data_IF_358722006797
#
_entry.id   IF_358722006797
#
_cell.length_a   1.000
_cell.length_b   1.000
_cell.length_c   1.000
_cell.angle_alpha   90.00
_cell.angle_beta   90.00
_cell.angle_gamma   90.00
#
_symmetry.space_group_name_H-M   'P 1'
#
loop_
_entity.id
_entity.type
_entity.pdbx_description
1 polymer ?
#
# COMPACT_ATOMS: atom_id res chain seq x y z
N UNK A 1 20.05 -13.29 -10.44
CA UNK A 1 19.44 -12.38 -11.60
C UNK A 1 20.27 -11.33 -12.07
N UNK A 2 21.26 -11.26 -12.92
CA UNK A 2 22.14 -10.00 -13.08
C UNK A 2 21.03 -9.10 -13.69
N UNK A 3 20.89 -7.60 -12.55
CA UNK A 3 20.18 -6.40 -13.26
C UNK A 3 20.70 -5.93 -14.08
N UNK A 4 20.89 -6.68 -15.80
CA UNK A 4 21.28 -5.31 -16.66
C UNK A 4 20.34 -5.83 -17.87
N UNK A 5 20.53 -4.61 -18.98
CA UNK A 5 19.19 -4.57 -19.95
C UNK A 5 19.57 -6.13 -20.92
N UNK A 6 18.69 -6.55 -21.37
CA UNK A 6 18.38 -7.42 -22.34
C UNK A 6 17.87 -8.87 -20.92
N UNK A 7 18.59 -8.69 -19.51
CA UNK A 7 18.39 -9.92 -18.92
C UNK A 7 16.82 -10.53 -18.68
N UNK A 8 16.54 -11.63 -19.09
CA UNK A 8 15.55 -12.48 -18.60
C UNK A 8 15.17 -12.98 -17.63
N UNK A 9 13.96 -13.45 -16.72
CA UNK A 9 13.57 -14.22 -15.82
C UNK A 9 13.43 -15.83 -16.53
N UNK A 10 13.58 -16.89 -15.48
CA UNK A 10 12.99 -17.77 -15.70
C UNK A 10 11.26 -17.79 -16.15
N UNK A 11 10.98 -18.63 -16.88
CA UNK A 11 9.17 -18.61 -16.83
C UNK A 11 8.36 -19.45 -16.11
N UNK A 12 7.60 -18.52 -15.78
CA UNK A 12 6.59 -19.43 -14.10
C UNK A 12 5.73 -19.02 -15.23
N UNK A 13 5.20 -20.66 -15.19
CA UNK A 13 3.72 -21.17 -15.80
C UNK A 13 2.92 -21.29 -14.55
N UNK A 14 2.17 -20.55 -14.92
CA UNK A 14 0.60 -20.78 -13.84
C UNK A 14 0.16 -22.13 -14.38
N UNK A 15 0.38 -23.43 -14.49
CA UNK A 15 -0.50 -24.37 -14.67
C UNK A 15 -2.10 -24.65 -14.44
N UNK A 16 -2.92 -23.56 -13.50
CA UNK A 16 -4.40 -23.78 -13.11
C UNK A 16 -4.70 -22.86 -14.52
N UNK A 17 -4.08 -21.52 -15.31
CA UNK A 17 -4.52 -20.63 -16.13
C UNK A 17 -4.01 -21.10 -17.51
N UNK A 18 -2.57 -21.72 -17.54
CA UNK A 18 -2.19 -21.94 -18.94
C UNK A 18 -1.37 -21.13 -19.51
N UNK A 19 -1.17 -20.10 -18.34
CA UNK A 19 -0.57 -18.83 -18.43
C UNK A 19 1.07 -19.19 -18.31
N UNK A 20 1.60 -18.55 -19.10
CA UNK A 20 3.05 -18.54 -18.69
C UNK A 20 3.99 -17.18 -18.56
N UNK A 21 4.51 -16.47 -17.48
CA UNK A 21 5.17 -15.36 -17.35
C UNK A 21 6.51 -15.42 -17.40
N UNK A 22 7.15 -14.27 -18.20
CA UNK A 22 8.99 -14.10 -17.83
C UNK A 22 8.50 -12.54 -17.81
N UNK A 23 9.49 -11.77 -17.28
CA UNK A 23 10.25 -10.67 -17.10
C UNK A 23 11.28 -10.25 -18.11
N UNK A 24 11.17 -9.37 -18.74
CA UNK A 24 12.56 -8.95 -19.77
C UNK A 24 12.98 -7.09 -18.98
N UNK A 25 13.90 -7.47 -19.11
CA UNK A 25 15.04 -6.11 -18.31
C UNK A 25 14.94 -5.37 -19.60
N UNK A 26 14.42 -4.14 -19.64
CA UNK A 26 14.38 -3.22 -21.05
C UNK A 26 15.13 -2.33 -20.96
N UNK A 27 15.11 -1.76 -19.54
CA UNK A 27 16.89 -0.58 -19.06
C UNK A 27 16.50 -0.85 -17.57
N UNK A 28 17.38 -0.30 -17.46
CA UNK A 28 17.76 -0.13 -15.58
C UNK A 28 18.07 1.41 -15.35
N UNK A 29 17.34 1.63 -14.93
CA UNK A 29 17.26 3.51 -14.73
C UNK A 29 18.36 4.02 -13.39
N UNK A 30 19.39 4.93 -13.68
CA UNK A 30 20.31 5.30 -12.85
C UNK A 30 19.73 5.63 -11.67
N UNK A 31 19.87 5.82 -10.07
CA UNK A 31 19.66 6.21 -9.41
C UNK A 31 19.65 8.06 -9.50
N UNK A 32 18.49 8.08 -9.57
CA UNK A 32 17.90 9.89 -9.89
C UNK A 32 16.84 10.52 -8.70
N UNK A 33 17.03 11.68 -8.33
CA UNK A 33 15.62 12.16 -7.36
C UNK A 33 14.55 12.35 -8.69
N UNK A 34 13.61 11.66 -7.75
CA UNK A 34 12.21 11.81 -8.41
C UNK A 34 11.74 13.35 -8.71
N UNK A 35 10.98 13.04 -10.19
CA UNK A 35 10.66 14.27 -10.50
C UNK A 35 8.92 14.78 -9.50
N UNK A 36 9.38 15.87 -10.09
CA UNK A 36 7.64 16.33 -9.04
C UNK A 36 6.76 15.47 -9.85
N UNK A 37 6.65 15.85 -10.61
CA UNK A 37 5.82 14.88 -11.36
C UNK A 37 5.23 12.96 -10.69
N UNK A 38 6.50 12.68 -11.05
CA UNK A 38 6.19 10.90 -10.42
C UNK A 38 5.92 11.27 -8.91
N UNK A 39 6.53 12.23 -8.34
CA UNK A 39 6.48 12.17 -6.84
C UNK A 39 5.15 12.71 -6.04
N UNK A 40 4.45 13.58 -7.02
CA UNK A 40 3.20 14.66 -6.91
C UNK A 40 2.31 13.31 -6.28
N UNK A 41 2.06 12.31 -6.89
CA UNK A 41 0.83 11.24 -6.68
C UNK A 41 1.03 10.74 -4.64
N UNK A 42 2.49 9.84 -4.27
CA UNK A 42 2.53 9.85 -3.13
C UNK A 42 2.19 11.31 -2.13
N UNK A 43 3.05 12.25 -2.64
CA UNK A 43 2.91 13.74 -1.36
C UNK A 43 1.28 14.05 -1.23
N UNK A 44 0.47 13.88 -3.12
CA UNK A 44 -1.01 14.23 -2.08
C UNK A 44 -1.52 12.69 -1.11
N UNK A 45 -1.04 11.73 -1.43
CA UNK A 45 -1.78 10.69 -0.69
C UNK A 45 -1.20 10.52 0.59
N UNK A 46 -0.32 10.71 1.11
CA UNK A 46 0.34 11.09 2.64
C UNK A 46 -0.23 12.40 3.27
N UNK A 47 -0.74 12.86 2.39
CA UNK A 47 -1.74 14.48 2.87
C UNK A 47 -2.92 14.26 2.97
N UNK A 48 -3.16 13.43 1.97
CA UNK A 48 -5.28 13.12 2.42
C UNK A 48 -4.97 12.19 4.18
N UNK A 49 -4.37 11.05 3.93
CA UNK A 49 -4.07 10.53 5.20
C UNK A 49 -4.01 11.21 6.13
N UNK A 50 -2.71 12.53 6.11
CA UNK A 50 -2.80 13.26 7.85
C UNK A 50 -4.36 13.79 7.67
N UNK A 51 -4.79 14.64 6.47
CA UNK A 51 -6.86 15.28 6.70
C UNK A 51 -7.29 14.28 7.63
N UNK A 52 -7.38 13.02 7.00
CA UNK A 52 -8.79 11.82 7.29
C UNK A 52 -7.93 11.80 8.84
N UNK A 53 -6.58 11.84 9.52
CA UNK A 53 -6.65 11.52 10.75
C UNK A 53 -6.75 12.21 11.82
N UNK A 54 -6.73 13.37 11.00
CA UNK A 54 -7.17 14.79 11.45
C UNK A 54 -8.76 15.00 12.07
N UNK A 55 -9.25 14.92 10.91
CA UNK A 55 -11.09 15.06 11.16
C UNK A 55 -11.61 13.73 11.73
N UNK A 56 -10.72 12.32 12.03
CA UNK A 56 -11.09 11.90 12.99
C UNK A 56 -11.34 12.14 14.51
N UNK A 57 -10.10 12.66 14.29
CA UNK A 57 -9.60 13.03 15.89
C UNK A 57 -10.70 14.09 16.28
N UNK A 58 -10.95 15.13 15.47
CA UNK A 58 -12.16 15.95 15.54
C UNK A 58 -13.55 15.72 15.94
N UNK A 59 -13.41 14.35 15.22
CA UNK A 59 -15.30 13.79 15.33
C UNK A 59 -15.20 13.07 16.67
N UNK A 60 -14.08 12.52 16.93
CA UNK A 60 -13.87 11.97 18.78
C UNK A 60 -14.44 12.59 19.25
N UNK A 61 -13.22 14.21 19.30
CA UNK A 61 -13.51 15.24 20.10
C UNK A 61 -14.83 15.91 20.42
N UNK A 62 -15.80 15.47 19.12
CA UNK A 62 -16.42 16.50 19.23
C UNK A 62 -18.01 15.33 19.56
N UNK A 63 -18.01 14.06 19.30
CA UNK A 63 -19.14 13.14 19.91
C UNK A 63 -18.21 11.84 21.10
N UNK A 64 -18.64 13.13 21.95
CA UNK A 64 -17.84 11.65 23.33
C UNK A 64 -18.62 10.23 23.12
N UNK A 65 -17.78 9.24 22.97
CA UNK A 65 -18.17 7.83 23.06
C UNK A 65 -18.06 7.37 24.53
N UNK A 66 -19.28 6.95 25.24
CA UNK A 66 -18.88 5.83 26.68
C UNK A 66 -19.59 4.40 26.09
N UNK A 67 -18.28 3.98 26.20
CA UNK A 67 -17.98 2.25 25.86
C UNK A 67 -18.25 1.72 27.50
N UNK A 68 -19.02 0.98 27.81
CA UNK A 68 -19.55 -0.08 29.31
C UNK A 68 -19.26 -1.28 28.48
N UNK A 69 -17.69 -0.91 29.16
CA UNK A 69 -16.71 -2.78 29.06
C UNK A 69 -17.40 -3.60 30.05
N UNK A 70 -17.87 -3.22 30.70
CA UNK A 70 -18.60 -4.80 31.21
C UNK A 70 -19.62 -5.36 30.70
N UNK A 71 -20.47 -4.68 30.12
CA UNK A 71 -21.06 -5.58 29.15
C UNK A 71 -20.80 -5.65 28.10
N UNK A 72 -19.61 -5.17 27.15
CA UNK A 72 -18.77 -5.41 26.31
C UNK A 72 -18.18 -7.17 26.41
N UNK A 73 -17.32 -7.07 27.37
CA UNK A 73 -16.56 -7.96 28.00
C UNK A 73 -17.57 -9.28 27.96
N UNK A 74 -18.89 -9.66 28.91
CA UNK A 74 -19.95 -10.00 28.73
C UNK A 74 -20.47 -10.92 27.50
N UNK A 75 -20.14 -10.00 26.45
CA UNK A 75 -20.64 -10.74 25.46
C UNK A 75 -19.40 -11.42 24.51
N UNK A 76 -18.42 -10.63 24.84
CA UNK A 76 -17.24 -11.96 24.26
C UNK A 76 -17.06 -13.10 24.73
N UNK A 77 -18.10 -14.44 24.74
CA UNK A 77 -17.84 -15.60 24.99
C UNK A 77 -17.18 -16.51 23.92
N UNK A 78 -15.85 -16.91 24.08
CA UNK A 78 -15.44 -18.29 23.50
C UNK A 78 -16.18 -19.50 23.07
#
# INVERSE_FOLDING_TARGET
MEWKPGALSDSEINQNEGTAAFYKIEEVLPSQPKTLEESRGFVIADYQDHLERKWVKSLEEKYPVKINREVFDSLIKE
#
